data_IF_590008714877
#
_entry.id   IF_590008714877
#
_cell.length_a   1.000
_cell.length_b   1.000
_cell.length_c   1.000
_cell.angle_alpha   90.00
_cell.angle_beta   90.00
_cell.angle_gamma   90.00
#
_symmetry.space_group_name_H-M   'P 1'
#
loop_
_entity.id
_entity.type
_entity.pdbx_description
1 polymer ?
#
# COMPACT_ATOMS: atom_id res chain seq x y z
N UNK A 1 -27.12 -1.54 -10.05
CA UNK A 1 -27.13 -1.00 -8.72
C UNK A 1 -25.93 -0.35 -9.14
N UNK A 2 -25.49 0.86 -8.17
CA UNK A 2 -24.82 1.70 -8.35
C UNK A 2 -24.19 2.16 -6.67
N UNK A 3 -23.02 2.54 -6.69
CA UNK A 3 -22.15 2.63 -5.47
C UNK A 3 -21.89 3.99 -5.03
N UNK A 4 -21.60 4.06 -3.50
CA UNK A 4 -21.11 5.49 -3.73
C UNK A 4 -19.53 5.39 -3.86
N UNK A 5 -19.40 6.73 -3.89
CA UNK A 5 -17.50 6.79 -4.05
C UNK A 5 -16.69 5.45 -3.08
N UNK A 6 -15.69 5.17 -3.83
CA UNK A 6 -15.05 4.37 -2.69
C UNK A 6 -13.21 4.55 -3.63
N UNK A 7 -12.52 4.16 -2.49
CA UNK A 7 -11.23 4.15 -2.77
C UNK A 7 -10.15 2.63 -3.52
N UNK A 8 -9.28 2.67 -3.76
CA UNK A 8 -8.60 1.56 -4.10
C UNK A 8 -8.81 0.72 -2.48
N UNK A 9 -8.44 1.29 -1.83
CA UNK A 9 -8.17 0.68 -0.52
C UNK A 9 -9.58 -0.45 0.02
N UNK A 10 -10.67 0.22 -0.31
CA UNK A 10 -11.61 0.06 0.27
C UNK A 10 -11.92 -1.37 -0.15
N UNK A 11 -13.16 -2.24 0.35
CA UNK A 11 -13.61 -3.46 -0.13
C UNK A 11 -14.82 -3.12 -1.08
N UNK A 12 -14.89 -3.40 -2.24
CA UNK A 12 -16.03 -3.38 -3.22
C UNK A 12 -17.40 -3.90 -2.01
N UNK A 13 -18.68 -2.56 -2.58
CA UNK A 13 -19.83 -3.12 -2.00
C UNK A 13 -20.00 -4.81 -2.15
N UNK A 14 -20.80 -5.31 -1.74
CA UNK A 14 -21.31 -7.04 -1.44
C UNK A 14 -20.26 -7.90 -2.20
N UNK A 15 -19.01 -7.32 -3.03
CA UNK A 15 -18.12 -8.42 -3.55
C UNK A 15 -17.25 -8.67 -2.51
N UNK A 16 -16.83 -7.40 -1.66
CA UNK A 16 -15.58 -7.73 -0.60
C UNK A 16 -14.38 -7.50 -1.26
N UNK A 17 -13.46 -7.72 -0.46
CA UNK A 17 -11.71 -7.83 -1.09
C UNK A 17 -11.72 -8.26 -2.41
N UNK A 18 -11.64 -7.81 -3.59
CA UNK A 18 -11.07 -8.18 -5.26
C UNK A 18 -10.51 -6.98 -5.89
N UNK A 19 -9.02 -7.35 -5.36
CA UNK A 19 -7.65 -7.02 -5.93
C UNK A 19 -7.95 -6.13 -7.69
N UNK A 20 -8.16 -7.32 -8.44
CA UNK A 20 -8.52 -7.39 -10.14
C UNK A 20 -9.42 -6.61 -10.05
N UNK A 21 -10.60 -6.78 -9.60
CA UNK A 21 -11.89 -5.66 -9.74
C UNK A 21 -11.81 -4.32 -9.74
N UNK A 22 -10.96 -4.11 -8.43
CA UNK A 22 -10.49 -2.32 -8.15
C UNK A 22 -9.26 -2.28 -9.42
N UNK A 23 -8.40 -3.20 -9.89
CA UNK A 23 -7.73 -2.32 -11.21
C UNK A 23 -8.40 -2.42 -12.37
N UNK A 24 -9.59 -2.85 -12.40
CA UNK A 24 -10.73 -2.71 -13.70
C UNK A 24 -11.14 -1.70 -13.40
N UNK A 25 -11.77 -1.33 -12.34
CA UNK A 25 -13.14 -0.35 -11.72
C UNK A 25 -12.39 1.31 -12.13
N UNK A 26 -10.82 1.12 -11.46
CA UNK A 26 -9.89 2.02 -11.31
C UNK A 26 -9.30 2.13 -13.00
N UNK A 27 -9.35 1.78 -14.17
CA UNK A 27 -8.88 1.62 -15.17
C UNK A 27 -10.04 2.47 -16.15
N UNK A 28 -11.15 2.55 -15.56
CA UNK A 28 -12.15 2.83 -16.32
C UNK A 28 -12.55 4.68 -16.47
N UNK A 29 -13.03 5.32 -17.78
CA UNK A 29 -13.10 7.19 -17.37
C UNK A 29 -14.48 7.32 -18.15
N UNK A 30 -14.24 8.65 -18.52
CA UNK A 30 -15.68 8.74 -19.32
C UNK A 30 -15.23 8.43 -21.02
N UNK A 31 -14.16 8.64 -20.90
CA UNK A 31 -13.76 7.56 -22.50
C UNK A 31 -14.12 6.42 -22.36
N UNK A 32 -13.12 5.09 -21.47
CA UNK A 32 -13.65 3.90 -21.12
C UNK A 32 -14.49 3.64 -20.48
N UNK A 33 -15.76 3.37 -20.73
CA UNK A 33 -17.34 3.54 -19.42
C UNK A 33 -16.97 1.89 -19.40
N UNK A 34 -16.74 0.93 -19.70
CA UNK A 34 -16.68 -0.55 -19.95
C UNK A 34 -15.42 -1.09 -19.77
N UNK A 35 -14.84 -2.37 -19.02
CA UNK A 35 -13.93 -2.87 -19.21
C UNK A 35 -14.07 -3.50 -20.23
N UNK A 36 -12.94 -4.39 -20.30
CA UNK A 36 -12.53 -4.96 -21.87
C UNK A 36 -12.69 -6.71 -21.67
N UNK A 37 -12.83 -6.96 -20.10
CA UNK A 37 -13.07 -8.83 -19.81
C UNK A 37 -13.93 -8.14 -18.84
N UNK A 38 -15.03 -9.16 -18.24
CA UNK A 38 -15.89 -9.56 -16.83
C UNK A 38 -14.71 -9.87 -15.85
N UNK A 39 -15.03 -9.66 -14.99
CA UNK A 39 -14.62 -10.28 -13.78
C UNK A 39 -15.62 -11.55 -13.13
N UNK A 40 -15.05 -12.54 -12.97
CA UNK A 40 -15.24 -13.44 -12.76
C UNK A 40 -14.52 -14.13 -10.89
N UNK A 41 -15.27 -14.59 -10.14
CA UNK A 41 -15.14 -14.99 -8.91
C UNK A 41 -16.05 -16.32 -8.53
N UNK A 42 -15.61 -16.63 -7.49
CA UNK A 42 -16.58 -17.94 -7.05
C UNK A 42 -18.16 -17.21 -6.73
N UNK A 43 -18.06 -15.69 -6.47
CA UNK A 43 -19.62 -15.43 -6.12
C UNK A 43 -20.23 -15.26 -7.54
N UNK A 44 -19.58 -15.47 -8.75
CA UNK A 44 -20.22 -15.28 -9.96
C UNK A 44 -19.36 -14.20 -11.00
N UNK A 45 -20.58 -14.15 -12.04
CA UNK A 45 -19.51 -13.19 -13.01
C UNK A 45 -20.43 -11.25 -13.04
N UNK A 46 -18.86 -10.70 -12.76
CA UNK A 46 -19.46 -8.98 -12.24
C UNK A 46 -19.18 -8.19 -13.89
N UNK A 47 -20.17 -7.50 -14.01
CA UNK A 47 -19.78 -6.37 -15.01
C UNK A 47 -20.39 -4.85 -14.53
N UNK A 48 -19.20 -4.29 -14.95
CA UNK A 48 -19.11 -2.93 -14.03
C UNK A 48 -18.92 -1.50 -15.04
N UNK A 49 -19.26 -0.70 -14.99
CA UNK A 49 -19.61 0.75 -15.68
C UNK A 49 -19.05 1.79 -14.84
N UNK A 50 -18.60 2.90 -15.59
CA UNK A 50 -17.78 3.73 -15.02
C UNK A 50 -19.17 5.12 -15.24
N UNK A 51 -19.06 5.52 -13.78
CA UNK A 51 -20.42 6.45 -13.73
C UNK A 51 -19.77 7.93 -13.69
N UNK A 52 -18.74 7.69 -12.45
CA UNK A 52 -17.49 9.48 -12.22
C UNK A 52 -17.01 8.80 -11.07
N UNK A 53 -15.53 9.57 -11.22
CA UNK A 53 -14.87 9.73 -10.78
C UNK A 53 -14.74 10.84 -9.29
N UNK A 54 -14.41 10.64 -8.36
CA UNK A 54 -13.84 11.39 -7.36
C UNK A 54 -12.24 11.98 -7.32
N UNK A 55 -11.90 13.30 -7.62
CA UNK A 55 -10.65 13.28 -7.53
C UNK A 55 -9.96 13.46 -6.06
N UNK A 56 -8.69 14.11 -5.94
CA UNK A 56 -8.32 14.46 -4.35
C UNK A 56 -8.83 15.71 -4.09
N UNK A 57 -8.59 16.02 -3.03
CA UNK A 57 -9.03 17.48 -1.89
C UNK A 57 -7.98 18.16 -2.11
N UNK A 58 -7.43 18.73 -3.47
CA UNK A 58 -6.28 19.57 -3.79
C UNK A 58 -5.75 20.67 -2.26
N UNK A 59 -6.79 21.27 -1.98
CA UNK A 59 -6.60 21.96 -0.70
C UNK A 59 -5.75 21.21 0.40
N UNK A 60 -6.81 20.02 0.95
CA UNK A 60 -5.75 18.96 2.33
C UNK A 60 -4.70 18.49 1.84
N UNK A 61 -4.55 18.06 0.62
CA UNK A 61 -3.12 17.86 -0.35
C UNK A 61 -1.94 19.04 0.25
N UNK A 62 -2.54 19.79 -0.48
CA UNK A 62 -1.07 21.23 -0.31
C UNK A 62 -1.06 21.34 1.16
N UNK A 63 -2.22 21.67 1.97
CA UNK A 63 -2.17 21.61 3.73
C UNK A 63 -0.96 20.16 4.31
N UNK A 64 -1.38 18.95 3.47
CA UNK A 64 -0.68 17.85 4.40
C UNK A 64 0.52 17.90 3.69
N UNK A 65 0.68 18.57 2.46
CA UNK A 65 2.08 18.26 1.24
C UNK A 65 3.58 17.52 2.22
N UNK A 66 3.94 18.76 3.18
CA UNK A 66 5.08 18.88 4.08
C UNK A 66 4.91 18.00 4.95
N UNK A 67 3.62 17.55 5.58
CA UNK A 67 3.99 16.16 6.22
C UNK A 67 4.27 14.96 5.65
N UNK A 68 3.44 14.90 4.40
CA UNK A 68 3.84 13.74 3.36
C UNK A 68 5.64 13.44 2.78
N UNK A 69 5.85 14.82 2.66
CA UNK A 69 7.60 14.75 2.47
C UNK A 69 8.52 14.41 3.23
N UNK A 70 7.87 14.55 4.78
CA UNK A 70 8.85 14.31 5.91
C UNK A 70 8.48 12.71 6.19
N UNK A 71 7.37 12.42 5.78
CA UNK A 71 7.60 11.03 6.33
C UNK A 71 8.07 10.04 5.63
N UNK A 72 8.08 10.62 4.29
CA UNK A 72 8.70 9.80 2.98
C UNK A 72 10.36 9.62 3.08
N UNK A 73 10.63 11.13 3.73
CA UNK A 73 12.22 11.06 3.90
C UNK A 73 12.78 10.27 4.71
N UNK A 74 11.65 10.69 5.88
CA UNK A 74 12.33 9.90 7.14
C UNK A 74 12.42 8.55 6.96
N UNK A 75 11.11 7.61 6.64
CA UNK A 75 10.77 5.98 5.96
C UNK A 75 12.03 5.65 4.96
N UNK A 76 12.64 6.74 4.40
CA UNK A 76 13.95 6.26 2.86
C UNK A 76 15.12 6.33 3.88
N UNK A 77 14.96 7.41 5.08
CA UNK A 77 16.43 7.48 5.29
C UNK A 77 16.92 6.12 6.67
N UNK A 78 15.52 5.83 7.36
CA UNK A 78 15.87 4.84 7.80
C UNK A 78 15.67 3.38 7.65
N UNK A 79 15.23 2.94 6.15
CA UNK A 79 15.46 1.75 5.53
C UNK A 79 17.14 2.16 5.04
N UNK A 80 18.26 3.12 4.52
CA UNK A 80 19.02 3.29 4.47
C UNK A 80 20.03 3.06 4.93
N UNK A 81 19.56 3.92 6.46
CA UNK A 81 20.59 3.66 8.19
C UNK A 81 20.44 1.90 8.47
N UNK A 82 19.34 1.91 8.23
CA UNK A 82 19.04 -0.17 8.73
C UNK A 82 20.12 -1.03 8.00
N UNK A 83 19.70 -0.78 6.55
CA UNK A 83 20.51 -1.19 5.45
C UNK A 83 21.84 -1.64 5.44
N UNK A 84 22.98 -0.26 5.81
CA UNK A 84 24.14 0.55 6.22
C UNK A 84 24.63 -0.23 7.42
N UNK A 85 23.74 -0.52 8.54
CA UNK A 85 24.05 -1.13 9.24
C UNK A 85 24.20 -2.76 9.86
N UNK A 86 23.51 -3.50 8.82
CA UNK A 86 22.94 -4.53 8.70
C UNK A 86 24.34 -5.02 7.95
N UNK A 87 24.99 -4.35 6.83
CA UNK A 87 25.80 -4.36 6.21
C UNK A 87 27.60 -4.44 6.78
N UNK A 88 27.62 -3.60 7.68
CA UNK A 88 28.39 -3.13 8.61
C UNK A 88 28.87 -4.74 9.40
N UNK A 89 27.25 -4.70 10.30
CA UNK A 89 27.43 -6.27 11.49
C UNK A 89 27.72 -7.28 10.30
N UNK A 90 27.15 -7.53 9.45
CA UNK A 90 27.73 -8.44 8.56
C UNK A 90 29.50 -8.51 8.30
N UNK A 91 30.06 -7.41 7.79
CA UNK A 91 31.43 -7.88 7.79
C UNK A 91 32.20 -7.54 8.91
N UNK A 92 32.18 -6.67 9.87
CA UNK A 92 32.65 -6.90 11.22
C UNK A 92 32.95 -8.33 12.06
N UNK A 93 34.38 -8.68 12.24
CA UNK A 93 34.25 -9.67 13.09
C UNK A 93 34.11 -9.05 14.36
N UNK A 94 33.23 -9.65 15.05
CA UNK A 94 32.43 -9.01 15.91
C UNK A 94 32.33 -10.63 17.10
N UNK A 95 33.51 -10.34 18.08
CA UNK A 95 33.22 -11.29 19.03
C UNK A 95 32.82 -10.99 20.04
N UNK A 96 31.28 -11.41 20.77
CA UNK A 96 30.37 -10.74 21.76
C UNK A 96 30.94 -12.18 22.88
N UNK A 97 31.89 -11.57 23.75
CA UNK A 97 32.09 -12.31 25.04
C UNK A 97 31.11 -12.28 26.27
N UNK A 98 30.24 -13.54 26.34
CA UNK A 98 29.84 -13.38 27.95
C UNK A 98 30.46 -13.69 28.88
N UNK A 99 30.42 -13.01 29.75
CA UNK A 99 30.54 -13.26 31.03
C UNK A 99 30.65 -14.58 31.93
N UNK A 100 31.38 -15.96 31.82
CA UNK A 100 31.28 -16.55 32.44
C UNK A 100 30.57 -16.45 34.00
N UNK A 101 29.50 -17.15 34.58
CA UNK A 101 29.18 -17.06 35.31
C UNK A 101 29.74 -17.89 36.31
N UNK A 102 30.43 -16.60 37.12
CA UNK A 102 31.29 -16.87 38.61
C UNK A 102 31.17 -18.15 38.60
N UNK A 103 32.21 -18.80 38.75
CA UNK A 103 32.12 -20.92 39.63
C UNK A 103 31.09 -20.37 41.24
N UNK A 104 30.35 -21.08 41.41
CA UNK A 104 29.91 -21.31 42.94
C UNK A 104 30.86 -22.66 43.43
N UNK A 105 31.66 -22.07 44.23
CA UNK A 105 32.34 -23.54 45.02
C UNK A 105 32.11 -22.61 46.56
#
# INVERSE_FOLDING_TARGET
ETTEFFSRKDPFPKIGYAPDLSEMAFGLGSDKKYPENVFGNPQGTFVIRWDASQGIDEKKFEEEKEQYRSMVAQTSHRRIFETWLQNLKKNAKIEILRPMAGNSN
#
